data_IF_242765781907
#
_entry.id   IF_242765781907
#
_cell.length_a   1.000
_cell.length_b   1.000
_cell.length_c   1.000
_cell.angle_alpha   90.00
_cell.angle_beta   90.00
_cell.angle_gamma   90.00
#
_symmetry.space_group_name_H-M   'P 1'
#
loop_
_entity.id
_entity.type
_entity.pdbx_description
1 polymer ?
#
# COMPACT_ATOMS: atom_id res chain seq x y z
N UNK A 1 19.17 -14.02 80.07
CA UNK A 1 18.43 -13.06 79.90
C UNK A 1 17.25 -13.88 78.96
N UNK A 2 16.21 -13.74 79.40
CA UNK A 2 14.81 -15.06 78.24
C UNK A 2 13.88 -13.93 77.91
N UNK A 3 13.41 -14.18 76.86
CA UNK A 3 12.40 -13.99 75.82
C UNK A 3 11.15 -14.39 76.50
N UNK A 4 10.50 -13.17 77.05
CA UNK A 4 8.90 -13.51 76.83
C UNK A 4 7.97 -11.95 76.78
N UNK A 5 6.99 -12.22 75.83
CA UNK A 5 5.81 -11.70 75.28
C UNK A 5 5.21 -10.43 76.46
N UNK A 6 4.48 -9.48 76.07
CA UNK A 6 3.24 -9.00 76.76
C UNK A 6 2.37 -8.51 75.33
N UNK A 7 1.48 -9.27 75.15
CA UNK A 7 0.31 -9.07 74.33
C UNK A 7 -0.77 -7.56 75.09
N UNK A 8 -1.40 -6.26 74.26
CA UNK A 8 -2.65 -5.75 75.04
C UNK A 8 -2.87 -5.68 73.95
N UNK A 9 -4.49 -6.27 73.79
CA UNK A 9 -5.85 -5.45 73.99
C UNK A 9 -5.85 -4.90 72.59
N UNK A 10 -7.36 -5.11 71.95
CA UNK A 10 -8.38 -3.90 71.51
C UNK A 10 -9.27 -3.34 72.40
N UNK A 11 -8.86 -1.78 72.08
CA UNK A 11 -10.22 -1.16 72.31
C UNK A 11 -10.55 0.02 71.17
N UNK A 12 -12.11 -0.18 71.08
CA UNK A 12 -12.56 0.63 70.38
C UNK A 12 -12.41 2.14 69.89
N UNK A 13 -12.24 2.02 68.91
CA UNK A 13 -12.10 3.76 68.75
C UNK A 13 -13.69 4.03 67.49
N UNK A 14 -14.47 2.87 67.44
CA UNK A 14 -15.73 3.25 66.64
C UNK A 14 -16.45 5.10 66.37
N UNK A 15 -15.48 6.11 66.79
CA UNK A 15 -16.47 6.94 66.82
C UNK A 15 -15.46 8.05 66.15
N UNK A 16 -14.81 7.87 65.14
CA UNK A 16 -14.12 8.85 64.60
C UNK A 16 -15.01 9.22 62.83
N UNK A 17 -16.07 8.51 62.73
CA UNK A 17 -16.98 8.78 61.06
C UNK A 17 -18.13 9.29 61.43
N UNK A 18 -18.34 10.12 62.11
CA UNK A 18 -19.66 10.76 62.68
C UNK A 18 -20.29 12.19 62.92
N UNK A 19 -18.93 12.71 62.16
CA UNK A 19 -19.11 14.14 62.34
C UNK A 19 -17.78 14.51 60.89
N UNK A 20 -18.44 15.36 60.06
CA UNK A 20 -18.22 16.24 58.98
C UNK A 20 -18.59 16.03 57.50
N UNK A 21 -19.70 16.75 57.43
CA UNK A 21 -20.41 16.50 56.23
C UNK A 21 -19.26 18.11 55.37
N UNK A 22 -18.93 18.05 54.32
CA UNK A 22 -19.09 18.86 53.09
C UNK A 22 -17.29 19.24 52.93
N UNK A 23 -16.17 18.60 52.61
CA UNK A 23 -15.78 18.68 51.61
C UNK A 23 -15.17 17.57 50.70
N UNK A 24 -15.54 17.58 49.59
CA UNK A 24 -14.95 16.88 48.11
C UNK A 24 -14.00 18.26 47.66
N UNK A 25 -12.95 18.62 48.45
CA UNK A 25 -11.80 19.17 47.65
C UNK A 25 -10.94 17.83 47.04
N UNK A 26 -11.62 17.87 45.89
CA UNK A 26 -11.16 17.05 44.75
C UNK A 26 -9.38 17.72 44.58
N UNK A 27 -9.06 16.73 45.46
CA UNK A 27 -7.22 16.51 44.94
C UNK A 27 -6.88 16.66 43.21
N UNK A 28 -7.06 17.66 42.71
CA UNK A 28 -6.50 17.55 41.19
C UNK A 28 -5.08 17.27 41.78
N UNK A 29 -4.61 16.16 40.95
CA UNK A 29 -3.35 16.43 41.67
C UNK A 29 -2.76 16.82 39.97
N UNK A 30 -1.15 17.33 40.44
CA UNK A 30 -0.45 18.86 39.83
C UNK A 30 -1.32 17.95 38.01
N UNK A 31 -1.36 19.16 37.14
CA UNK A 31 -1.69 18.44 35.75
C UNK A 31 -0.18 17.77 35.16
N UNK A 32 1.19 18.24 35.85
CA UNK A 32 2.38 17.85 35.27
C UNK A 32 2.54 16.16 35.90
N UNK A 33 2.07 15.57 37.07
CA UNK A 33 1.92 14.52 37.63
C UNK A 33 1.30 13.51 36.87
N UNK A 34 -0.17 14.45 36.29
CA UNK A 34 -1.26 13.74 35.32
C UNK A 34 -0.51 12.96 34.12
N UNK A 35 0.05 14.41 33.85
CA UNK A 35 0.95 13.98 32.45
C UNK A 35 2.15 12.83 32.55
N UNK A 36 2.61 12.62 33.21
CA UNK A 36 3.33 11.68 33.59
C UNK A 36 2.88 10.51 34.16
N UNK A 37 1.83 10.38 34.92
CA UNK A 37 1.42 8.98 34.71
C UNK A 37 0.84 8.71 33.68
N UNK A 38 0.25 9.24 32.64
CA UNK A 38 -0.39 9.15 31.11
C UNK A 38 1.11 8.67 30.37
N UNK A 39 2.14 8.54 30.76
CA UNK A 39 3.45 8.71 30.09
C UNK A 39 3.83 6.96 30.35
N UNK A 40 3.80 7.13 31.60
CA UNK A 40 4.40 5.81 32.29
C UNK A 40 3.14 4.34 31.77
N UNK A 41 1.93 5.08 31.69
CA UNK A 41 0.79 3.69 31.06
C UNK A 41 0.80 3.53 29.70
N UNK A 42 1.24 4.78 28.94
CA UNK A 42 1.66 4.53 27.79
C UNK A 42 2.68 3.60 27.40
N UNK A 43 4.06 4.04 28.12
CA UNK A 43 4.95 3.02 27.97
C UNK A 43 4.97 1.66 28.65
N UNK A 44 4.26 1.48 29.67
CA UNK A 44 3.75 0.20 30.15
C UNK A 44 2.86 -0.45 28.77
N UNK A 45 1.90 0.19 28.11
CA UNK A 45 1.56 -0.54 27.18
C UNK A 45 2.12 -1.00 26.00
N UNK A 46 3.31 -0.06 25.55
CA UNK A 46 4.15 -0.35 24.44
C UNK A 46 5.65 -1.60 25.22
N UNK A 47 5.56 -1.51 26.12
CA UNK A 47 6.31 -2.61 26.94
C UNK A 47 5.62 -3.96 26.60
N UNK A 48 4.02 -3.86 26.79
CA UNK A 48 3.22 -4.95 27.41
C UNK A 48 3.38 -5.57 25.41
N UNK A 49 3.50 -4.66 24.66
CA UNK A 49 3.26 -5.23 22.92
C UNK A 49 4.59 -5.99 22.93
N UNK A 50 5.84 -5.24 23.36
CA UNK A 50 6.77 -5.88 22.98
C UNK A 50 7.27 -7.16 23.80
N UNK A 51 6.53 -7.13 24.73
CA UNK A 51 6.86 -8.59 25.76
C UNK A 51 6.14 -10.04 24.60
N UNK A 52 4.83 -9.40 24.32
CA UNK A 52 4.28 -10.09 23.61
C UNK A 52 4.75 -10.44 21.99
N UNK A 53 5.45 -9.63 21.56
CA UNK A 53 6.30 -9.64 20.27
C UNK A 53 7.50 -10.75 20.76
N UNK A 54 7.91 -10.34 21.86
CA UNK A 54 9.19 -10.95 22.14
C UNK A 54 9.05 -12.07 22.45
N UNK A 55 7.92 -13.19 22.92
CA UNK A 55 7.12 -14.29 23.16
C UNK A 55 6.81 -14.98 21.94
N UNK A 56 6.29 -13.85 21.14
CA UNK A 56 5.85 -14.71 19.54
C UNK A 56 7.65 -15.19 19.10
N UNK A 57 8.52 -14.51 19.22
CA UNK A 57 10.24 -14.56 18.61
C UNK A 57 10.38 -15.60 19.32
N UNK A 58 10.45 -15.73 20.60
CA UNK A 58 11.15 -17.14 21.40
C UNK A 58 10.00 -18.31 21.28
N UNK A 59 8.98 -18.18 20.63
CA UNK A 59 7.93 -19.26 20.06
C UNK A 59 8.73 -19.67 18.75
N UNK A 60 8.61 -19.18 17.98
CA UNK A 60 9.40 -19.00 16.30
C UNK A 60 10.80 -20.03 16.87
N UNK A 61 11.65 -19.13 17.60
CA UNK A 61 13.15 -19.49 17.59
C UNK A 61 12.90 -21.42 18.47
N UNK A 62 12.26 -21.33 19.04
CA UNK A 62 11.81 -22.73 19.75
C UNK A 62 11.56 -23.51 19.12
N UNK A 63 10.58 -22.74 17.72
CA UNK A 63 9.74 -24.10 16.79
C UNK A 63 11.04 -24.16 15.76
N UNK A 64 12.14 -23.19 15.37
CA UNK A 64 13.45 -23.53 14.49
C UNK A 64 14.36 -24.33 15.71
N UNK A 65 14.33 -24.57 16.77
CA UNK A 65 15.44 -25.37 17.62
C UNK A 65 14.61 -26.80 17.74
N UNK A 66 13.48 -27.08 17.64
CA UNK A 66 12.69 -28.37 17.83
C UNK A 66 13.36 -28.34 16.22
N UNK A 67 12.88 -28.10 15.19
CA UNK A 67 13.10 -28.51 13.88
C UNK A 67 14.78 -29.04 14.00
N UNK A 68 15.57 -28.42 14.23
CA UNK A 68 16.97 -28.66 14.66
C UNK A 68 17.31 -30.02 15.69
N UNK A 69 16.65 -29.99 16.73
CA UNK A 69 16.49 -31.74 17.54
C UNK A 69 15.67 -32.30 16.59
N UNK A 70 15.19 -32.63 16.14
CA UNK A 70 13.61 -33.06 15.05
C UNK A 70 14.77 -34.05 13.92
N UNK A 71 15.92 -33.36 13.44
CA UNK A 71 17.05 -34.08 12.98
C UNK A 71 17.59 -35.19 13.38
N UNK A 72 17.34 -35.04 14.30
CA UNK A 72 18.11 -36.44 15.15
C UNK A 72 17.31 -37.62 15.89
N UNK A 73 16.02 -37.11 16.26
CA UNK A 73 15.07 -38.37 17.05
C UNK A 73 13.49 -38.16 16.79
N UNK A 74 13.18 -39.59 16.55
CA UNK A 74 11.60 -39.79 15.92
C UNK A 74 11.23 -39.61 17.16
N UNK A 75 9.58 -39.82 16.68
CA UNK A 75 8.33 -39.83 17.13
C UNK A 75 7.31 -39.64 18.35
N UNK A 76 6.38 -38.97 17.96
CA UNK A 76 4.94 -40.03 19.08
C UNK A 76 3.81 -39.15 18.48
N UNK A 77 2.53 -39.43 17.31
CA UNK A 77 1.23 -39.84 17.60
C UNK A 77 0.63 -38.00 17.87
N UNK A 78 0.78 -36.91 18.75
CA UNK A 78 0.64 -36.08 19.01
C UNK A 78 1.43 -34.87 17.83
N UNK A 79 2.71 -35.49 17.30
CA UNK A 79 3.42 -34.92 16.10
C UNK A 79 2.57 -34.90 15.17
N UNK A 80 1.80 -36.04 14.95
CA UNK A 80 1.42 -35.79 13.10
C UNK A 80 0.53 -35.24 12.69
N UNK A 81 -0.01 -34.47 14.02
CA UNK A 81 -1.46 -33.42 13.62
C UNK A 81 -0.77 -32.08 13.01
N UNK A 82 0.16 -31.63 14.36
CA UNK A 82 0.97 -30.40 14.07
C UNK A 82 2.01 -30.60 13.25
N UNK A 83 2.61 -31.79 12.87
CA UNK A 83 2.95 -31.95 11.53
C UNK A 83 2.65 -31.87 10.07
N UNK A 84 1.37 -32.18 10.44
CA UNK A 84 0.32 -32.15 9.74
C UNK A 84 0.07 -30.86 8.92
N UNK A 85 -0.30 -30.04 9.57
CA UNK A 85 -0.36 -28.52 9.46
C UNK A 85 0.38 -27.95 9.25
N UNK A 86 1.69 -28.06 9.75
CA UNK A 86 2.60 -27.48 9.41
C UNK A 86 2.91 -27.91 7.94
N UNK A 87 2.78 -28.58 7.50
CA UNK A 87 3.32 -28.99 5.36
C UNK A 87 1.87 -28.37 5.27
N UNK A 88 1.13 -28.32 5.44
CA UNK A 88 0.04 -27.44 4.52
C UNK A 88 0.00 -26.60 5.23
N UNK A 89 0.65 -25.65 5.70
CA UNK A 89 1.28 -24.05 6.11
C UNK A 89 2.48 -24.18 4.67
N UNK A 90 3.39 -25.13 4.61
CA UNK A 90 4.26 -25.28 4.03
C UNK A 90 3.71 -25.24 2.50
N UNK A 91 2.58 -25.95 1.87
CA UNK A 91 2.07 -26.15 0.63
C UNK A 91 1.63 -24.58 0.14
N UNK A 92 0.84 -23.54 1.69
CA UNK A 92 0.32 -22.49 1.01
C UNK A 92 1.30 -21.66 0.55
N UNK A 93 2.48 -21.70 1.39
CA UNK A 93 3.44 -20.66 1.06
C UNK A 93 4.50 -21.04 0.01
N UNK A 94 4.12 -22.50 -0.36
CA UNK A 94 4.90 -22.37 -1.91
C UNK A 94 3.63 -22.22 -2.75
N UNK A 95 2.17 -22.67 -2.61
CA UNK A 95 1.33 -22.21 -4.01
C UNK A 95 -0.02 -22.24 -3.21
N UNK A 96 -0.45 -20.95 -2.89
CA UNK A 96 -1.50 -19.95 -2.04
C UNK A 96 -2.93 -20.72 -2.26
N UNK A 97 -3.04 -21.22 -3.69
CA UNK A 97 -4.80 -21.75 -3.77
C UNK A 97 -4.29 -23.78 -3.68
N UNK A 98 -3.40 -23.98 -4.29
CA UNK A 98 -2.87 -25.48 -3.28
C UNK A 98 -2.74 -25.62 -2.25
N UNK A 99 -2.23 -24.77 -1.23
CA UNK A 99 -2.73 -24.61 0.11
C UNK A 99 -4.03 -24.61 0.86
N UNK A 100 -5.01 -23.56 -0.15
CA UNK A 100 -5.99 -23.32 0.33
C UNK A 100 -6.80 -25.13 0.14
N UNK A 101 -6.91 -25.30 -1.03
CA UNK A 101 -7.19 -26.54 -1.29
C UNK A 101 -6.95 -27.55 -0.48
N UNK A 102 -5.36 -28.07 -0.04
CA UNK A 102 -5.58 -28.72 0.88
C UNK A 102 -5.95 -28.72 2.15
N UNK A 103 -6.01 -27.40 2.78
CA UNK A 103 -6.91 -27.25 4.15
C UNK A 103 -8.32 -27.42 4.41
N UNK A 104 -9.06 -27.38 3.11
CA UNK A 104 -10.20 -27.86 2.93
C UNK A 104 -10.53 -29.18 2.64
N UNK A 105 -9.50 -29.65 1.93
CA UNK A 105 -9.19 -31.34 1.89
C UNK A 105 -9.25 -32.20 3.20
N UNK A 106 -8.48 -31.46 4.08
CA UNK A 106 -8.23 -32.18 5.59
C UNK A 106 -8.73 -31.66 6.32
N UNK A 107 -9.81 -30.78 6.16
CA UNK A 107 -11.24 -30.56 6.64
C UNK A 107 -10.62 -29.29 7.93
N UNK A 108 -9.40 -28.61 8.00
CA UNK A 108 -8.80 -27.77 8.41
C UNK A 108 -9.62 -26.26 8.61
N UNK A 109 -10.15 -25.81 7.38
CA UNK A 109 -10.97 -24.87 7.11
C UNK A 109 -12.21 -25.22 6.81
N UNK A 110 -13.09 -24.44 6.66
CA UNK A 110 -14.51 -24.26 6.02
C UNK A 110 -14.38 -23.79 4.45
N UNK A 111 -15.19 -24.25 3.21
CA UNK A 111 -14.83 -23.97 2.24
C UNK A 111 -16.02 -22.77 2.17
N UNK A 112 -15.66 -22.06 2.75
CA UNK A 112 -16.40 -20.17 2.79
C UNK A 112 -15.24 -19.35 2.86
N UNK A 113 -15.81 -18.30 2.39
CA UNK A 113 -15.34 -17.46 2.08
C UNK A 113 -14.48 -16.52 3.59
N UNK A 114 -15.75 -16.56 4.69
CA UNK A 114 -14.89 -16.26 6.30
C UNK A 114 -14.40 -16.99 6.71
N UNK A 115 -13.93 -18.32 6.83
CA UNK A 115 -13.33 -18.89 6.74
C UNK A 115 -12.09 -18.86 6.49
N UNK A 116 -11.79 -19.09 5.48
CA UNK A 116 -10.85 -18.50 4.53
C UNK A 116 -10.07 -17.26 5.09
N UNK A 117 -10.80 -16.07 4.58
CA UNK A 117 -10.53 -15.10 5.07
C UNK A 117 -9.76 -14.78 7.05
N UNK A 118 -10.48 -15.61 7.61
CA UNK A 118 -10.50 -15.65 9.74
C UNK A 118 -9.07 -16.63 9.26
N UNK A 119 -8.71 -17.27 8.33
CA UNK A 119 -7.06 -18.40 9.05
C UNK A 119 -6.31 -17.67 7.56
N UNK A 120 -6.29 -16.41 7.16
CA UNK A 120 -5.78 -15.94 6.31
C UNK A 120 -5.00 -14.40 7.49
N UNK A 121 -5.93 -13.98 7.74
CA UNK A 121 -5.55 -13.50 9.01
C UNK A 121 -4.73 -13.51 9.99
N UNK A 122 -5.64 -14.82 10.93
CA UNK A 122 -5.37 -14.66 12.24
C UNK A 122 -4.08 -16.21 12.55
N UNK A 123 -3.72 -16.53 11.36
CA UNK A 123 -2.71 -17.96 11.07
C UNK A 123 -1.37 -17.71 11.21
N UNK A 124 -0.33 -17.51 12.39
CA UNK A 124 1.06 -17.35 12.32
C UNK A 124 1.67 -18.56 11.20
N UNK A 125 2.73 -17.67 10.57
CA UNK A 125 3.79 -18.75 9.74
C UNK A 125 3.08 -18.88 8.34
N UNK A 126 2.11 -18.42 7.79
CA UNK A 126 2.13 -17.99 6.61
C UNK A 126 2.48 -16.50 5.74
N UNK A 127 3.07 -17.07 4.64
CA UNK A 127 4.02 -16.04 3.82
C UNK A 127 2.87 -14.75 3.57
N UNK A 128 3.44 -13.62 3.64
CA UNK A 128 2.54 -12.77 3.12
C UNK A 128 2.40 -12.25 2.07
N UNK A 129 3.41 -12.64 1.21
CA UNK A 129 3.51 -12.76 -0.18
C UNK A 129 1.97 -13.36 -0.77
N UNK A 130 2.22 -14.64 -0.15
CA UNK A 130 1.29 -15.38 -0.71
C UNK A 130 -0.36 -15.44 -0.48
N UNK A 131 -0.41 -14.93 1.01
CA UNK A 131 -2.00 -14.16 1.19
C UNK A 131 -2.13 -13.15 0.39
N UNK A 132 -1.39 -12.07 -0.08
CA UNK A 132 -1.50 -10.79 -1.26
C UNK A 132 -1.60 -11.33 -2.28
N UNK A 133 -1.17 -12.90 -2.99
CA UNK A 133 -1.06 -13.06 -4.38
C UNK A 133 -2.80 -13.73 -4.47
N UNK A 134 -2.98 -14.72 -3.76
CA UNK A 134 -4.37 -15.00 -3.34
C UNK A 134 -5.65 -13.96 -3.43
N UNK A 135 -5.31 -12.97 -2.16
CA UNK A 135 -6.53 -12.04 -2.39
C UNK A 135 -6.61 -11.15 -3.61
N UNK A 136 -5.24 -11.02 -4.17
CA UNK A 136 -4.88 -10.47 -5.69
C UNK A 136 -6.01 -11.05 -6.89
N UNK A 137 -5.91 -12.27 -7.07
CA UNK A 137 -6.22 -13.21 -7.75
C UNK A 137 -7.94 -12.89 -8.14
N UNK A 138 -8.50 -12.47 -9.35
CA UNK A 138 -9.52 -12.34 -10.37
C UNK A 138 -10.62 -13.27 -10.20
N UNK A 139 -10.35 -14.88 -9.71
CA UNK A 139 -11.50 -15.26 -8.96
C UNK A 139 -12.80 -14.81 -8.23
N UNK A 140 -14.10 -14.70 -8.40
CA UNK A 140 -15.11 -14.43 -7.76
C UNK A 140 -14.78 -14.93 -6.33
N UNK A 141 -14.82 -16.15 -5.88
CA UNK A 141 -14.29 -16.87 -4.26
C UNK A 141 -12.97 -15.80 -3.77
N UNK A 142 -12.03 -15.31 -4.57
CA UNK A 142 -10.82 -14.95 -3.74
C UNK A 142 -11.64 -13.53 -3.36
N UNK A 143 -12.22 -12.64 -4.04
CA UNK A 143 -12.89 -11.39 -4.65
C UNK A 143 -13.56 -11.83 -3.32
N UNK A 144 -14.95 -12.63 -2.63
CA UNK A 144 -15.05 -12.32 -1.47
C UNK A 144 -14.41 -12.96 -0.37
N UNK A 145 -13.37 -13.38 -0.49
CA UNK A 145 -12.25 -13.41 0.38
C UNK A 145 -11.54 -12.29 1.02
N UNK A 146 -11.36 -11.98 -0.25
CA UNK A 146 -10.55 -10.38 0.28
C UNK A 146 -11.28 -9.32 1.01
N UNK A 147 -12.66 -9.50 0.27
CA UNK A 147 -14.25 -8.71 1.37
C UNK A 147 -14.40 -9.35 2.53
N UNK A 148 -14.20 -10.12 3.12
CA UNK A 148 -14.27 -10.46 4.37
C UNK A 148 -12.81 -10.72 4.87
N UNK A 149 -11.87 -10.69 4.54
CA UNK A 149 -10.77 -10.44 4.76
C UNK A 149 -10.50 -9.09 5.50
N UNK A 150 -10.66 -7.95 4.69
CA UNK A 150 -11.02 -6.62 5.15
C UNK A 150 -11.81 -6.55 6.35
N UNK A 151 -12.84 -6.70 5.94
CA UNK A 151 -14.10 -6.58 7.09
C UNK A 151 -13.52 -6.97 8.40
N UNK A 152 -13.28 -8.25 8.37
CA UNK A 152 -12.27 -8.92 10.02
C UNK A 152 -11.71 -7.81 10.40
N UNK A 153 -11.33 -7.06 9.79
CA UNK A 153 -9.80 -6.31 10.46
C UNK A 153 -10.77 -5.21 11.38
N UNK A 154 -10.07 -4.61 12.60
CA UNK A 154 -10.44 -4.00 13.40
C UNK A 154 -10.08 -2.50 13.47
N UNK A 155 -10.75 -0.98 13.10
CA UNK A 155 -9.76 -0.23 12.98
C UNK A 155 -10.72 0.63 13.95
N UNK A 156 -11.72 0.50 14.23
CA UNK A 156 -12.06 1.17 15.27
C UNK A 156 -11.55 2.59 16.23
N UNK A 157 -11.64 3.83 15.87
CA UNK A 157 -10.84 4.71 17.19
C UNK A 157 -9.52 4.32 16.56
N UNK A 158 -9.00 3.99 15.62
CA UNK A 158 -7.99 4.55 15.02
C UNK A 158 -8.11 5.40 13.83
N UNK A 159 -7.13 6.41 13.39
CA UNK A 159 -6.36 6.90 12.50
C UNK A 159 -6.83 6.60 11.00
N UNK A 160 -6.61 7.36 10.08
CA UNK A 160 -6.40 6.47 8.81
C UNK A 160 -5.06 5.88 8.90
N UNK A 161 -3.97 6.39 8.88
CA UNK A 161 -2.41 5.95 9.20
C UNK A 161 -2.10 5.09 10.06
N UNK A 162 -3.38 5.10 11.12
CA UNK A 162 -2.81 3.75 11.61
C UNK A 162 -3.30 2.68 11.29
N UNK A 163 -5.02 2.89 11.07
CA UNK A 163 -5.65 1.98 9.97
C UNK A 163 -4.70 1.36 8.66
N UNK A 164 -3.79 2.18 7.91
CA UNK A 164 -3.61 1.62 7.23
C UNK A 164 -1.94 0.83 7.32
N UNK A 165 -1.41 1.30 8.12
CA UNK A 165 -0.33 0.59 8.79
C UNK A 165 -0.54 -1.11 8.90
N UNK A 166 -1.83 -0.97 10.23
CA UNK A 166 -2.58 -2.45 10.57
C UNK A 166 -2.60 -3.00 9.17
N UNK A 167 -3.51 -2.73 8.57
CA UNK A 167 -3.78 -2.84 7.11
C UNK A 167 -2.73 -3.63 6.35
N UNK A 168 -1.77 -3.04 5.77
CA UNK A 168 -0.59 -3.12 5.24
C UNK A 168 0.67 -4.19 6.12
N UNK A 169 0.09 -4.32 7.53
CA UNK A 169 1.10 -5.04 8.30
C UNK A 169 0.37 -6.95 7.87
N UNK A 170 -1.22 -6.88 7.77
CA UNK A 170 -1.73 -8.51 7.54
C UNK A 170 -1.20 -8.88 6.30
N UNK A 171 -0.68 -8.37 5.17
CA UNK A 171 -0.35 -9.04 3.96
C UNK A 171 0.60 -7.96 3.09
N UNK A 172 1.06 -9.02 1.50
CA UNK A 172 1.89 -7.88 1.19
C UNK A 172 0.92 -7.86 -0.01
N UNK A 173 0.85 -6.63 -0.75
CA UNK A 173 -0.02 -5.86 -1.67
C UNK A 173 0.88 -6.13 -2.72
N UNK A 174 -0.23 -6.88 -3.57
CA UNK A 174 0.39 -7.44 -5.22
C UNK A 174 0.64 -5.95 -5.87
N UNK A 175 1.40 -6.01 -6.75
CA UNK A 175 2.34 -4.66 -7.73
C UNK A 175 1.19 -4.66 -8.68
N UNK A 176 0.16 -5.15 -9.42
CA UNK A 176 -0.74 -4.84 -10.69
C UNK A 176 -1.81 -3.47 -9.75
N UNK A 177 -1.33 -2.59 -10.75
CA UNK A 177 -2.36 -1.56 -10.02
C UNK A 177 -3.77 -1.65 -10.24
N UNK A 178 -4.26 -2.64 -10.99
CA UNK A 178 -6.18 -2.76 -10.48
C UNK A 178 -6.11 -3.58 -9.07
N UNK A 179 -5.28 -4.13 -8.76
CA UNK A 179 -5.24 -5.13 -7.73
C UNK A 179 -5.24 -4.37 -6.25
N UNK A 180 -4.00 -3.15 -6.21
CA UNK A 180 -4.02 -2.26 -5.47
C UNK A 180 -5.14 -1.69 -5.21
N UNK A 181 -5.56 -0.90 -6.24
CA UNK A 181 -6.95 -0.40 -6.36
C UNK A 181 -8.28 -1.00 -5.66
N UNK A 182 -8.64 -2.52 -6.24
CA UNK A 182 -9.55 -3.12 -5.24
C UNK A 182 -9.51 -2.95 -4.04
N UNK A 183 -8.29 -3.21 -3.81
CA UNK A 183 -7.46 -3.93 -2.23
C UNK A 183 -8.45 -2.54 -1.60
N UNK A 184 -7.33 -1.01 -2.22
CA UNK A 184 -7.73 0.10 -1.17
C UNK A 184 -8.87 0.62 -1.12
N UNK A 185 -9.98 0.34 -2.42
CA UNK A 185 -11.26 0.71 -2.23
C UNK A 185 -11.87 0.06 -1.03
N UNK A 186 -11.80 -1.72 -0.88
CA UNK A 186 -12.46 -1.89 -0.42
C UNK A 186 -11.96 -1.84 1.33
N UNK A 187 -10.51 -1.32 1.32
CA UNK A 187 -10.21 -0.73 2.90
C UNK A 187 -10.63 0.48 2.83
N UNK A 188 -11.22 1.58 2.61
CA UNK A 188 -11.44 2.55 2.62
C UNK A 188 -12.68 3.05 2.69
N UNK A 189 -13.59 1.70 1.88
CA UNK A 189 -15.23 1.42 2.39
C UNK A 189 -15.38 0.79 3.66
N UNK A 190 -14.27 0.21 4.26
CA UNK A 190 -14.47 -0.60 5.14
C UNK A 190 -13.77 0.46 6.91
N UNK A 191 -13.20 1.09 6.44
CA UNK A 191 -12.30 2.57 7.92
C UNK A 191 -13.71 3.04 7.72
N UNK A 192 -14.51 3.53 6.49
CA UNK A 192 -15.39 4.55 6.81
C UNK A 192 -16.90 4.18 7.43
N UNK A 193 -17.02 2.46 7.14
CA UNK A 193 -17.86 2.02 7.71
C UNK A 193 -17.57 1.08 9.35
N UNK A 194 -16.06 1.46 9.73
CA UNK A 194 -16.10 1.31 11.01
C UNK A 194 -15.47 2.28 11.68
N UNK A 195 -15.42 3.29 11.36
CA UNK A 195 -15.41 4.71 12.24
C UNK A 195 -16.38 5.90 11.54
N UNK A 196 -17.12 6.86 12.29
CA UNK A 196 -17.78 7.71 12.07
C UNK A 196 -17.04 8.97 11.20
N UNK A 197 -16.28 8.92 10.22
CA UNK A 197 -15.66 9.60 9.49
C UNK A 197 -16.71 10.31 8.46
N UNK A 198 -16.71 11.79 8.42
CA UNK A 198 -17.29 12.43 7.45
C UNK A 198 -16.56 12.58 5.97
N UNK A 199 -15.46 11.80 5.57
CA UNK A 199 -15.01 11.36 4.38
C UNK A 199 -15.88 10.74 3.43
N UNK A 200 -15.37 11.26 2.21
CA UNK A 200 -16.16 10.36 1.50
C UNK A 200 -14.84 8.94 1.10
N UNK A 201 -14.96 7.96 0.43
CA UNK A 201 -14.68 6.65 0.34
C UNK A 201 -13.45 7.10 -0.66
N UNK A 202 -13.48 7.73 -1.79
CA UNK A 202 -12.47 8.09 -3.04
C UNK A 202 -11.84 9.82 -1.81
N UNK A 203 -12.03 9.63 -1.18
CA UNK A 203 -10.94 10.66 0.29
C UNK A 203 -10.14 10.01 1.03
N UNK A 204 -10.76 8.91 1.44
CA UNK A 204 -9.69 8.17 2.19
C UNK A 204 -9.01 7.47 1.20
N UNK A 205 -9.19 6.69 0.18
CA UNK A 205 -8.62 6.31 -0.79
C UNK A 205 -7.42 7.18 -1.39
N UNK A 206 -7.54 8.57 -1.69
CA UNK A 206 -6.49 9.34 -2.22
C UNK A 206 -5.81 9.51 -1.13
N UNK A 207 -6.36 10.01 0.11
CA UNK A 207 -5.03 10.77 1.42
C UNK A 207 -4.73 8.89 1.70
N UNK A 208 -4.89 7.97 1.49
CA UNK A 208 -3.88 6.83 1.74
C UNK A 208 -3.08 6.46 0.49
N UNK A 209 -3.04 6.93 -0.71
CA UNK A 209 -2.33 7.24 -2.25
C UNK A 209 -1.49 7.99 -1.46
N UNK A 210 -1.68 9.54 -1.41
CA UNK A 210 -0.86 10.15 -0.66
C UNK A 210 0.05 9.74 0.40
N UNK A 211 -0.45 9.16 1.34
CA UNK A 211 0.15 8.55 2.34
C UNK A 211 1.91 7.99 1.98
N UNK A 212 1.40 6.73 1.18
CA UNK A 212 2.03 6.15 0.00
C UNK A 212 2.85 6.64 -0.46
N UNK A 213 2.78 7.62 -1.24
CA UNK A 213 3.62 8.78 -1.99
C UNK A 213 4.55 9.27 -1.50
N UNK A 214 4.01 9.16 0.06
CA UNK A 214 5.30 10.75 0.98
C UNK A 214 5.90 9.78 1.62
N UNK A 215 5.61 8.48 1.94
CA UNK A 215 6.28 7.21 2.42
C UNK A 215 7.75 6.86 1.88
N UNK A 216 7.18 6.83 0.58
CA UNK A 216 8.51 6.69 -0.81
C UNK A 216 9.41 7.64 -0.73
N UNK A 217 8.62 8.91 -0.96
CA UNK A 217 9.27 10.23 -0.50
C UNK A 217 10.39 10.74 0.27
N UNK A 218 9.85 9.91 1.36
CA UNK A 218 11.02 10.45 2.65
C UNK A 218 12.12 8.71 2.39
N UNK A 219 11.83 7.56 2.02
CA UNK A 219 12.70 6.77 2.63
C UNK A 219 13.19 5.71 1.30
N UNK A 220 12.63 5.97 0.57
CA UNK A 220 13.39 5.66 -0.79
C UNK A 220 14.92 6.64 -1.20
N UNK A 221 15.87 5.97 -0.54
CA UNK A 221 17.24 6.48 -1.35
C UNK A 221 17.37 6.95 -2.74
N UNK A 222 16.06 6.76 -3.29
CA UNK A 222 16.60 7.31 -4.94
C UNK A 222 16.16 8.51 -5.01
N UNK A 223 15.14 9.04 -4.08
CA UNK A 223 14.85 9.96 -4.03
C UNK A 223 15.13 11.07 -3.71
N UNK A 224 16.00 12.14 -4.54
CA UNK A 224 16.68 13.09 -3.99
C UNK A 224 16.21 14.36 -3.38
N UNK A 225 15.20 14.43 -3.53
CA UNK A 225 14.17 15.93 -3.23
C UNK A 225 12.97 15.29 -2.50
N UNK A 226 13.25 15.68 -0.96
CA UNK A 226 12.03 15.49 0.14
C UNK A 226 11.10 16.72 -0.08
N UNK A 227 10.06 16.39 -0.39
CA UNK A 227 8.73 17.06 -0.33
C UNK A 227 8.69 17.90 0.81
N UNK A 228 8.44 19.36 1.11
CA UNK A 228 8.61 20.31 1.98
C UNK A 228 6.79 19.77 2.53
N UNK A 229 6.36 20.12 3.68
CA UNK A 229 5.17 19.98 3.89
C UNK A 229 4.15 20.67 3.32
N UNK A 230 4.43 22.35 2.87
CA UNK A 230 3.84 22.83 2.47
C UNK A 230 3.79 22.79 0.98
N UNK A 231 4.40 21.46 0.28
CA UNK A 231 4.04 21.37 -0.80
C UNK A 231 3.05 19.97 -0.29
N UNK A 232 3.31 19.34 0.56
CA UNK A 232 2.99 18.46 0.45
C UNK A 232 0.78 18.67 1.07
N UNK A 233 0.64 19.54 1.71
CA UNK A 233 -0.14 20.20 1.48
C UNK A 233 -1.13 20.30 0.25
N UNK A 234 -0.06 21.13 -0.43
CA UNK A 234 -0.83 21.53 -1.13
C UNK A 234 -1.06 20.55 -2.40
N UNK A 235 -0.24 19.70 -2.34
CA UNK A 235 -0.79 18.62 -3.03
C UNK A 235 -2.04 17.99 -3.01
N UNK A 236 -2.45 17.62 -1.66
CA UNK A 236 -3.19 17.30 -0.59
C UNK A 236 -4.92 18.01 -1.17
N UNK A 237 -4.97 19.36 -0.91
CA UNK A 237 -5.60 20.34 -1.50
C UNK A 237 -5.92 20.15 -2.38
N UNK A 238 -5.20 20.04 -3.57
CA UNK A 238 -5.40 20.11 -4.78
C UNK A 238 -5.79 18.29 -5.68
N UNK A 239 -5.94 17.33 -5.07
CA UNK A 239 -6.32 16.11 -5.32
C UNK A 239 -7.63 15.70 -4.42
N UNK A 240 -7.81 16.58 -3.51
CA UNK A 240 -9.55 16.68 -2.98
C UNK A 240 -9.67 18.18 -2.66
N UNK A 241 -10.12 18.52 -3.87
CA UNK A 241 -10.32 19.86 -3.78
C UNK A 241 -12.10 20.33 -3.82
N UNK A 242 -12.71 19.06 -3.82
CA UNK A 242 -14.30 18.41 -3.94
C UNK A 242 -14.54 18.16 -2.62
N UNK A 243 -13.74 17.73 -1.74
CA UNK A 243 -13.95 16.98 -0.50
C UNK A 243 -14.56 17.79 0.38
N UNK A 244 -16.18 17.29 0.61
CA UNK A 244 -16.88 19.03 2.10
C UNK A 244 -16.32 18.84 3.08
N UNK A 245 -15.25 17.71 3.14
CA UNK A 245 -14.66 17.27 4.70
C UNK A 245 -13.30 17.62 5.38
N UNK A 246 -12.42 17.99 3.90
CA UNK A 246 -11.36 18.65 3.46
C UNK A 246 -10.43 19.24 4.77
N UNK A 247 -11.26 19.98 5.14
CA UNK A 247 -11.06 20.75 6.38
C UNK A 247 -10.45 20.23 7.68
N UNK A 248 -10.81 19.40 8.23
CA UNK A 248 -10.82 17.91 8.99
C UNK A 248 -9.56 17.54 8.69
N UNK A 249 -9.00 17.11 7.56
CA UNK A 249 -8.07 16.72 7.24
C UNK A 249 -6.67 17.40 7.06
N UNK A 250 -6.96 18.50 6.95
CA UNK A 250 -6.29 19.80 6.83
C UNK A 250 -5.34 19.51 7.88
N UNK A 251 -6.78 19.91 9.39
CA UNK A 251 -6.18 20.03 10.88
C UNK A 251 -5.18 18.95 10.78
N UNK A 252 -5.02 17.24 10.76
CA UNK A 252 -5.04 15.90 10.75
C UNK A 252 -3.03 15.96 10.08
N UNK A 253 -3.54 16.72 9.42
CA UNK A 253 -2.02 16.58 7.98
C UNK A 253 -0.69 16.64 8.36
N UNK A 254 -0.07 17.71 9.41
CA UNK A 254 0.88 17.84 10.35
C UNK A 254 1.00 16.50 10.84
N UNK A 255 0.16 16.11 11.65
CA UNK A 255 0.31 15.22 12.39
C UNK A 255 0.71 13.76 11.51
N UNK A 256 0.38 13.71 10.61
CA UNK A 256 0.49 12.50 9.41
C UNK A 256 1.91 12.76 8.61
N UNK A 257 2.18 13.63 8.28
CA UNK A 257 3.42 14.16 7.61
C UNK A 257 4.32 13.99 8.66
N UNK A 258 4.46 14.42 9.81
CA UNK A 258 5.71 14.32 10.75
C UNK A 258 5.54 12.94 10.70
N UNK A 259 4.62 11.99 11.10
CA UNK A 259 4.70 10.86 11.38
C UNK A 259 5.02 9.53 10.40
N UNK A 260 4.88 9.81 9.00
CA UNK A 260 4.88 9.26 7.84
C UNK A 260 6.45 9.46 7.89
N UNK A 261 7.56 10.93 7.81
CA UNK A 261 8.93 11.58 7.87
C UNK A 261 9.76 10.42 9.12
N UNK A 262 9.36 10.09 10.38
CA UNK A 262 9.99 9.31 11.09
C UNK A 262 10.02 7.95 11.04
N UNK A 263 8.50 7.87 10.87
CA UNK A 263 8.78 6.63 10.89
C UNK A 263 7.76 6.03 9.30
N UNK A 264 8.97 4.69 8.98
CA UNK A 264 8.04 4.02 7.24
C UNK A 264 7.19 3.28 7.61
N UNK A 265 6.42 2.58 6.39
CA UNK A 265 5.89 1.72 6.51
C UNK A 265 6.24 0.26 6.83
N UNK A 266 5.76 -0.42 8.04
CA UNK A 266 7.12 -1.78 8.04
C UNK A 266 6.20 -2.68 7.27
N UNK A 267 6.18 -2.98 6.23
CA UNK A 267 6.18 -4.06 5.50
C UNK A 267 6.82 -5.63 5.57
N UNK A 268 6.22 -6.56 5.86
CA UNK A 268 6.75 -7.95 6.37
C UNK A 268 7.80 -8.14 5.83
N UNK A 269 8.82 -8.33 6.29
CA UNK A 269 10.22 -8.55 5.10
C UNK A 269 10.43 -10.32 4.85
N UNK A 270 9.17 -10.66 4.37
CA UNK A 270 9.27 -12.54 3.99
C UNK A 270 10.64 -12.55 2.84
N UNK A 271 10.36 -11.45 2.31
CA UNK A 271 11.52 -11.62 0.82
C UNK A 271 11.90 -10.52 0.72
N UNK A 272 13.26 -9.93 0.57
CA UNK A 272 14.12 -9.07 -0.14
C UNK A 272 13.31 -7.97 -0.82
N UNK A 273 12.34 -7.88 -1.62
CA UNK A 273 11.80 -7.09 -2.56
C UNK A 273 10.95 -6.16 -1.92
N UNK A 274 11.64 -4.74 -1.91
CA UNK A 274 11.38 -3.21 -2.63
C UNK A 274 9.10 -3.00 -3.02
N UNK A 275 8.41 -3.53 -2.15
CA UNK A 275 7.37 -3.27 -2.44
C UNK A 275 6.88 -2.16 -1.52
N UNK A 276 7.71 -1.25 -0.65
CA UNK A 276 7.59 -0.10 -0.18
C UNK A 276 8.25 0.54 -1.23
N UNK A 277 8.91 0.62 -2.12
CA UNK A 277 9.91 1.42 -3.50
C UNK A 277 8.86 1.33 -4.57
N UNK A 278 8.28 0.53 -5.17
CA UNK A 278 7.05 -0.17 -6.07
C UNK A 278 5.99 0.90 -6.41
N UNK A 279 5.26 1.63 -5.82
CA UNK A 279 4.00 2.21 -5.50
C UNK A 279 3.97 3.02 -6.35
N UNK A 280 5.58 3.95 -6.92
CA UNK A 280 5.36 4.66 -8.20
C UNK A 280 6.66 4.79 -8.65
N UNK A 281 8.01 3.66 -8.69
CA UNK A 281 8.12 3.27 -9.68
C UNK A 281 7.90 3.27 -10.84
N UNK A 282 8.16 4.09 -11.67
CA UNK A 282 7.84 3.95 -13.13
C UNK A 282 7.90 2.95 -14.51
N UNK A 283 7.29 2.46 -14.97
CA UNK A 283 7.55 1.54 -15.50
C UNK A 283 8.27 1.46 -16.39
N UNK A 284 8.97 2.93 -16.80
CA UNK A 284 10.42 3.75 -17.31
C UNK A 284 10.36 5.27 -17.36
N UNK A 285 11.08 5.78 -16.89
CA UNK A 285 11.44 7.30 -16.88
C UNK A 285 12.75 7.94 -17.89
N UNK A 286 13.04 8.56 -18.48
CA UNK A 286 14.02 9.27 -18.85
C UNK A 286 13.88 10.44 -19.79
N UNK A 287 15.06 10.92 -20.68
CA UNK A 287 15.22 12.30 -21.46
C UNK A 287 14.68 11.82 -22.95
N UNK A 288 13.52 12.61 -23.60
CA UNK A 288 13.21 11.74 -24.41
C UNK A 288 12.32 13.65 -25.55
N UNK A 289 13.01 13.57 -26.66
CA UNK A 289 12.63 14.44 -27.95
C UNK A 289 11.05 14.23 -27.91
N UNK A 290 9.96 15.35 -27.65
CA UNK A 290 8.56 14.97 -28.44
C UNK A 290 8.52 15.85 -29.42
N UNK A 291 8.20 15.89 -30.82
CA UNK A 291 7.43 16.76 -31.54
C UNK A 291 6.10 17.62 -30.85
N UNK A 292 6.20 19.04 -31.12
CA UNK A 292 4.79 19.83 -31.02
C UNK A 292 3.44 19.37 -32.32
N UNK A 293 2.27 19.47 -31.75
CA UNK A 293 1.04 18.77 -32.39
C UNK A 293 0.97 20.16 -33.48
N UNK A 294 0.53 21.38 -33.52
CA UNK A 294 0.72 22.29 -34.36
C UNK A 294 1.83 22.74 -35.02
N UNK A 295 2.45 23.14 -34.09
CA UNK A 295 4.18 24.06 -34.12
C UNK A 295 4.71 22.41 -34.00
N UNK A 296 5.40 21.88 -35.68
CA UNK A 296 6.22 20.75 -35.47
C UNK A 296 7.71 21.13 -34.64
N UNK A 297 7.61 21.94 -33.65
CA UNK A 297 8.79 22.06 -32.89
C UNK A 297 9.55 21.22 -32.20
N UNK A 298 10.76 20.40 -31.93
CA UNK A 298 10.98 19.61 -30.91
C UNK A 298 11.26 20.43 -29.58
N UNK A 299 10.77 19.76 -28.57
CA UNK A 299 11.04 19.85 -27.22
C UNK A 299 11.57 18.89 -26.24
N UNK A 300 13.04 19.00 -25.77
CA UNK A 300 13.79 18.03 -24.80
C UNK A 300 12.87 17.87 -23.60
N UNK A 301 12.28 16.69 -22.95
CA UNK A 301 11.20 16.60 -21.71
C UNK A 301 11.96 15.32 -21.10
N UNK A 302 11.72 15.53 -19.49
CA UNK A 302 11.84 14.30 -18.84
C UNK A 302 10.12 13.52 -18.36
N UNK A 303 10.56 11.95 -19.39
CA UNK A 303 9.27 11.14 -19.53
C UNK A 303 9.02 10.62 -17.91
N UNK A 304 7.87 10.20 -17.93
CA UNK A 304 7.73 9.13 -16.75
C UNK A 304 6.20 8.20 -17.25
N UNK A 305 6.41 6.93 -18.01
CA UNK A 305 5.32 6.05 -17.93
C UNK A 305 4.86 5.36 -16.17
N UNK A 306 3.85 5.64 -15.95
CA UNK A 306 3.20 5.28 -14.48
C UNK A 306 1.87 5.03 -14.73
N UNK A 307 1.09 4.14 -14.37
CA UNK A 307 -0.34 3.80 -14.18
C UNK A 307 -1.12 4.30 -15.37
N UNK A 308 -0.65 3.74 -16.60
CA UNK A 308 -1.03 3.50 -17.65
C UNK A 308 -0.93 4.87 -18.53
N UNK A 309 -0.38 5.85 -18.20
CA UNK A 309 -0.27 7.49 -18.29
C UNK A 309 1.03 7.90 -18.55
N UNK A 310 1.37 8.84 -19.41
CA UNK A 310 2.70 9.55 -20.34
C UNK A 310 2.81 10.32 -20.20
N UNK A 311 3.24 10.81 -18.69
CA UNK A 311 3.92 12.65 -18.43
C UNK A 311 5.53 12.92 -18.79
N UNK A 312 4.96 14.14 -18.93
CA UNK A 312 6.47 14.68 -19.40
C UNK A 312 6.16 16.49 -18.65
N UNK A 313 7.68 16.01 -18.08
CA UNK A 313 8.04 17.55 -17.74
C UNK A 313 8.95 18.36 -18.24
N UNK A 314 9.28 19.51 -17.23
CA UNK A 314 10.54 20.47 -18.71
C UNK A 314 11.68 20.07 -17.86
N UNK A 315 11.71 19.48 -16.37
CA UNK A 315 12.64 18.95 -16.04
C UNK A 315 12.46 18.00 -15.17
N UNK A 316 13.51 17.06 -14.44
CA UNK A 316 13.20 15.79 -13.59
C UNK A 316 12.51 15.97 -12.13
N UNK A 317 13.15 17.28 -12.41
CA UNK A 317 12.79 17.58 -10.38
C UNK A 317 11.43 18.73 -10.32
N UNK A 318 10.72 18.97 -11.21
CA UNK A 318 9.55 19.17 -11.79
C UNK A 318 8.25 18.79 -10.92
N UNK A 319 7.11 19.25 -9.85
CA UNK A 319 6.30 18.61 -9.38
C UNK A 319 5.41 18.42 -9.96
N UNK A 320 4.92 19.40 -11.01
CA UNK A 320 3.72 19.20 -11.81
C UNK A 320 4.12 18.93 -13.26
N UNK A 321 3.82 18.25 -14.36
CA UNK A 321 3.95 18.02 -15.71
C UNK A 321 3.16 19.07 -16.83
N UNK A 322 4.26 19.25 -17.46
CA UNK A 322 3.84 19.79 -18.63
C UNK A 322 2.55 19.00 -19.60
N UNK A 323 2.67 17.74 -19.53
CA UNK A 323 1.20 17.16 -19.91
C UNK A 323 1.60 15.99 -19.26
N UNK A 324 0.10 15.52 -20.48
CA UNK A 324 -0.45 14.10 -19.72
C UNK A 324 -0.85 13.54 -20.85
N UNK A 325 -0.53 12.33 -21.65
CA UNK A 325 -0.87 11.60 -22.23
C UNK A 325 -1.41 10.06 -22.03
N UNK A 326 -3.20 10.19 -21.52
CA UNK A 326 -3.43 8.66 -21.13
C UNK A 326 -3.22 7.74 -21.93
N UNK A 327 -3.00 6.50 -22.06
CA UNK A 327 -2.17 5.47 -22.53
C UNK A 327 -4.11 4.54 -23.38
N UNK A 328 -5.06 4.94 -23.87
CA UNK A 328 -6.26 4.28 -24.32
C UNK A 328 -6.06 2.90 -24.65
N UNK A 329 -6.96 2.01 -24.79
CA UNK A 329 -6.09 0.44 -25.26
C UNK A 329 -6.67 1.08 -27.38
N UNK A 330 -7.04 2.01 -27.66
CA UNK A 330 -6.81 2.50 -29.60
C UNK A 330 -5.98 3.05 -29.73
N UNK A 331 -4.59 3.32 -28.89
CA UNK A 331 -3.82 3.97 -29.17
C UNK A 331 -2.44 3.09 -29.36
N UNK A 332 -1.57 3.10 -30.45
CA UNK A 332 -0.53 2.01 -30.86
C UNK A 332 0.81 3.03 -30.77
N UNK A 333 1.55 2.45 -30.62
CA UNK A 333 3.27 2.54 -30.43
C UNK A 333 4.20 1.80 -31.80
N UNK A 334 4.63 2.49 -32.93
CA UNK A 334 5.35 2.21 -33.69
C UNK A 334 6.46 2.83 -33.68
N UNK A 335 7.67 2.00 -34.38
CA UNK A 335 9.08 3.21 -34.90
C UNK A 335 8.22 3.84 -36.20
N UNK A 336 8.81 5.13 -36.31
CA UNK A 336 8.54 6.11 -37.17
C UNK A 336 9.39 5.32 -38.63
N UNK A 337 8.74 5.84 -39.70
CA UNK A 337 9.44 5.56 -40.85
C UNK A 337 10.82 6.41 -41.25
N UNK A 338 11.98 5.78 -41.62
CA UNK A 338 13.41 6.16 -41.96
C UNK A 338 13.03 7.17 -42.36
N UNK A 339 12.64 7.97 -43.61
CA UNK A 339 12.29 8.64 -44.43
C UNK A 339 11.41 9.78 -43.47
N UNK A 340 11.42 9.85 -42.22
CA UNK A 340 10.56 10.84 -41.43
C UNK A 340 11.59 11.00 -40.13
N UNK A 341 12.94 10.49 -40.17
CA UNK A 341 13.54 10.60 -39.19
C UNK A 341 14.63 11.45 -39.95
N UNK A 342 15.90 12.24 -39.15
CA UNK A 342 16.77 12.75 -39.25
C UNK A 342 18.03 12.15 -39.18
N UNK A 343 19.28 12.60 -39.27
CA UNK A 343 20.96 12.70 -39.00
C UNK A 343 21.07 12.77 -37.18
N UNK A 344 20.28 13.79 -36.98
CA UNK A 344 20.02 14.60 -35.66
C UNK A 344 18.84 13.72 -34.58
N UNK A 345 18.25 13.27 -35.23
CA UNK A 345 16.86 12.38 -34.76
C UNK A 345 16.70 10.77 -35.34
N UNK A 346 18.01 9.63 -35.14
CA UNK A 346 17.48 8.45 -35.67
C UNK A 346 16.65 7.76 -35.18
N UNK A 347 16.77 8.03 -33.77
CA UNK A 347 15.91 6.79 -32.78
C UNK A 347 14.21 7.46 -32.23
N UNK A 348 13.79 7.99 -33.17
CA UNK A 348 12.23 8.26 -33.65
C UNK A 348 11.31 6.96 -33.28
N UNK A 349 10.06 7.41 -32.61
CA UNK A 349 8.96 6.70 -32.78
C UNK A 349 6.99 7.49 -32.58
N UNK A 350 5.96 7.00 -32.57
CA UNK A 350 5.38 7.49 -32.86
C UNK A 350 4.14 6.65 -31.94
N UNK A 351 3.28 7.46 -31.07
CA UNK A 351 2.19 7.09 -30.57
C UNK A 351 1.04 7.44 -31.85
N UNK A 352 -0.34 6.85 -31.90
CA UNK A 352 -1.29 6.84 -33.12
C UNK A 352 -2.23 6.33 -32.30
N UNK A 353 -3.64 6.71 -32.44
CA UNK A 353 -5.07 6.00 -33.05
C UNK A 353 -5.16 5.60 -33.77
N UNK A 354 -5.33 3.94 -33.56
CA UNK A 354 -6.19 3.33 -34.69
C UNK A 354 -6.84 3.82 -35.73
N UNK A 355 -8.01 4.62 -35.15
CA UNK A 355 -9.28 5.28 -35.42
C UNK A 355 -8.30 6.73 -36.25
N UNK A 356 -7.60 7.08 -36.26
CA UNK A 356 -6.89 8.06 -36.53
C UNK A 356 -6.97 9.46 -35.90
N UNK A 357 -7.76 9.43 -35.05
CA UNK A 357 -8.38 10.31 -34.14
C UNK A 357 -7.25 11.32 -33.69
N UNK A 358 -7.59 12.10 -32.69
CA UNK A 358 -7.14 13.40 -32.08
C UNK A 358 -6.30 12.28 -30.59
N UNK A 359 -5.81 11.97 -30.14
CA UNK A 359 -5.34 11.68 -28.95
C UNK A 359 -5.37 12.29 -27.71
N UNK A 360 -6.17 12.03 -26.74
CA UNK A 360 -6.87 12.55 -25.83
C UNK A 360 -5.43 12.95 -24.85
N UNK A 361 -5.12 13.64 -24.35
CA UNK A 361 -4.37 14.59 -23.84
C UNK A 361 -4.43 16.05 -23.04
N UNK A 362 -3.65 16.23 -22.16
CA UNK A 362 -3.62 17.70 -21.83
C UNK A 362 -2.24 18.58 -21.73
N UNK A 363 -1.98 19.41 -21.73
CA UNK A 363 -0.73 20.01 -21.59
C UNK A 363 -0.91 21.35 -20.73
N UNK A 364 -0.01 22.49 -20.25
CA UNK A 364 0.32 23.34 -19.46
C UNK A 364 0.91 24.59 -20.34
N UNK A 365 -0.02 25.38 -20.61
CA UNK A 365 0.64 26.41 -21.46
C UNK A 365 2.00 27.26 -20.71
N UNK A 366 2.73 28.33 -21.18
CA UNK A 366 3.30 29.16 -20.93
C UNK A 366 3.23 29.85 -19.63
N UNK A 367 1.14 30.40 -19.75
CA UNK A 367 0.80 30.87 -19.13
C UNK A 367 0.46 30.06 -17.47
N UNK A 368 0.61 29.11 -17.40
CA UNK A 368 -0.21 28.06 -16.03
C UNK A 368 -1.30 27.14 -16.77
N UNK A 369 -1.85 27.45 -17.81
CA UNK A 369 -3.09 27.34 -18.04
C UNK A 369 -3.35 25.72 -18.30
N UNK A 370 -4.02 24.84 -18.11
CA UNK A 370 -4.41 23.80 -18.61
C UNK A 370 -4.85 23.84 -20.26
N UNK A 371 -4.73 23.30 -21.32
CA UNK A 371 -5.24 23.25 -22.57
C UNK A 371 -5.39 21.35 -23.07
N UNK A 372 -6.67 21.67 -24.10
CA UNK A 372 -6.02 20.07 -24.89
C UNK A 372 -5.06 20.13 -25.95
N UNK A 373 -4.83 18.98 -25.78
CA UNK A 373 -3.81 18.57 -27.16
C UNK A 373 -4.63 18.19 -28.42
N UNK A 374 -3.76 18.23 -29.22
CA UNK A 374 -4.12 18.40 -30.62
C UNK A 374 -3.37 18.09 -31.55
N UNK A 375 -2.73 16.40 -30.72
CA UNK A 375 -2.50 16.06 -31.51
C UNK A 375 -2.84 14.71 -31.83
N UNK A 376 -2.74 14.44 -33.35
CA UNK A 376 -3.02 13.40 -34.17
C UNK A 376 -1.88 12.20 -34.17
N UNK A 377 -0.68 12.52 -33.95
CA UNK A 377 0.28 11.56 -33.35
C UNK A 377 1.01 12.04 -32.63
N UNK A 378 1.78 11.38 -31.64
CA UNK A 378 2.93 12.06 -31.16
C UNK A 378 4.17 11.50 -31.01
N UNK A 379 5.30 11.92 -32.23
CA UNK A 379 6.09 11.87 -32.53
C UNK A 379 7.27 11.96 -31.23
N UNK A 380 8.26 11.08 -31.13
CA UNK A 380 9.22 11.06 -29.96
C UNK A 380 10.10 10.32 -30.37
N UNK A 381 11.57 10.98 -30.01
CA UNK A 381 12.94 10.41 -30.20
C UNK A 381 13.45 10.30 -28.83
N UNK A 382 14.19 8.85 -28.83
CA UNK A 382 14.80 8.56 -27.45
C UNK A 382 16.30 8.83 -28.18
N UNK A 383 17.51 8.79 -27.15
CA UNK A 383 18.79 9.11 -26.77
C UNK A 383 19.78 8.20 -28.40
N UNK A 384 18.88 6.71 -28.11
CA UNK A 384 19.64 6.03 -29.11
C UNK A 384 18.48 4.91 -29.07
N UNK A 385 19.08 3.82 -30.35
CA UNK A 385 18.18 2.75 -30.69
C UNK A 385 17.81 2.13 -29.53
N UNK A 386 18.51 1.21 -28.90
CA UNK A 386 18.21 0.33 -27.22
C UNK A 386 17.35 1.24 -26.33
N UNK A 387 16.98 2.71 -26.27
CA UNK A 387 15.79 2.93 -25.36
C UNK A 387 15.31 3.38 -26.24
N UNK A 388 14.99 3.63 -27.66
CA UNK A 388 13.75 3.40 -28.34
C UNK A 388 13.40 1.96 -28.58
N UNK A 389 13.57 0.95 -28.57
CA UNK A 389 13.29 -0.30 -28.47
C UNK A 389 12.35 -0.52 -27.24
N UNK A 390 13.41 -0.37 -25.58
CA UNK A 390 12.39 -0.16 -24.41
C UNK A 390 11.90 0.63 -24.28
N UNK A 391 11.29 1.99 -24.64
CA UNK A 391 10.50 3.15 -25.04
C UNK A 391 9.29 1.97 -25.62
N UNK A 392 9.36 1.94 -26.64
CA UNK A 392 8.34 1.40 -27.11
C UNK A 392 7.34 -0.24 -26.41
N UNK A 393 8.76 -1.02 -26.08
CA UNK A 393 8.13 -2.01 -25.50
C UNK A 393 7.41 -1.51 -24.22
N UNK A 394 7.49 -0.75 -23.13
CA UNK A 394 7.18 -0.43 -21.92
C UNK A 394 5.46 0.57 -22.34
N UNK A 395 5.64 1.30 -23.01
CA UNK A 395 4.21 1.79 -23.89
C UNK A 395 3.18 0.53 -24.54
N UNK A 396 3.83 -0.21 -25.20
CA UNK A 396 2.80 -1.14 -25.39
C UNK A 396 2.29 -1.62 -24.58
N UNK A 397 3.15 -2.41 -23.85
CA UNK A 397 2.77 -3.03 -22.24
C UNK A 397 1.35 -2.43 -21.74
N UNK A 398 2.12 -0.91 -21.03
CA UNK A 398 1.12 -0.30 -20.43
C UNK A 398 -0.16 -0.27 -21.52
N UNK A 399 -0.41 0.23 -23.02
CA UNK A 399 -1.32 -0.37 -24.10
C UNK A 399 -1.70 -1.30 -23.62
N UNK A 400 -1.38 -2.59 -23.53
CA UNK A 400 -2.20 -3.91 -23.91
C UNK A 400 -2.72 -4.34 -22.30
N UNK A 401 -2.18 -3.61 -21.47
CA UNK A 401 -2.82 -3.48 -19.71
C UNK A 401 -4.20 -3.89 -19.79
N UNK A 402 -5.12 -2.80 -20.80
CA UNK A 402 -6.22 -2.29 -21.12
C UNK A 402 -7.29 -3.68 -22.25
N UNK A 403 -6.53 -4.72 -23.04
CA UNK A 403 -7.01 -5.36 -23.84
C UNK A 403 -7.53 -6.80 -22.90
N UNK A 404 -6.50 -7.30 -21.85
CA UNK A 404 -7.14 -8.41 -21.54
C UNK A 404 -8.38 -8.69 -20.35
N UNK A 405 -9.11 -7.28 -20.58
CA UNK A 405 -10.03 -7.31 -19.37
C UNK A 405 -11.41 -7.12 -20.37
N UNK A 406 -11.33 -7.03 -21.51
CA UNK A 406 -13.16 -7.43 -22.17
C UNK A 406 -13.30 -8.62 -22.06
N UNK A 407 -14.12 -8.74 -21.87
CA UNK A 407 -15.36 -10.26 -22.32
C UNK A 407 -15.71 -10.60 -23.32
N UNK A 408 -14.99 -11.06 -24.66
CA UNK A 408 -15.35 -11.47 -25.68
C UNK A 408 -14.39 -11.13 -26.78
N UNK A 409 -13.27 -11.29 -26.63
CA UNK A 409 -12.27 -11.07 -28.03
C UNK A 409 -12.01 -12.10 -28.75
N UNK A 410 -11.64 -12.76 -30.01
CA UNK A 410 -12.02 -14.32 -30.21
C UNK A 410 -10.10 -14.54 -30.31
N UNK A 411 -10.16 -15.79 -29.94
CA UNK A 411 -8.83 -16.12 -29.89
C UNK A 411 -8.65 -16.45 -31.21
N UNK A 412 -7.35 -15.42 -31.77
CA UNK A 412 -6.46 -16.10 -33.48
C UNK A 412 -5.58 -17.06 -32.82
N UNK A 413 -6.38 -18.31 -32.89
CA UNK A 413 -5.84 -20.05 -33.33
C UNK A 413 -4.77 -19.26 -33.81
N UNK A 414 -3.04 -19.84 -33.33
CA UNK A 414 -2.02 -20.28 -34.50
C UNK A 414 -2.12 -21.39 -34.68
N UNK A 415 -2.99 -21.70 -36.41
CA UNK A 415 -2.46 -22.35 -36.99
C UNK A 415 -1.17 -22.26 -38.09
N UNK A 416 -0.43 -22.82 -37.83
CA UNK A 416 0.54 -23.59 -39.00
C UNK A 416 -0.30 -24.28 -39.85
N UNK A 417 -0.08 -24.48 -41.22
CA UNK A 417 -0.05 -25.52 -41.92
C UNK A 417 0.86 -24.80 -42.93
#
# INVERSE_FOLDING_TARGET
>A
MPINTNSHKCENNQSFWDQGDDMTTQMQLPEDDEEKIQLVRRRKEELLRDIEQIKDDINGIIDQLRIIQHAETDGNVQDTEQQNVNALRSRFNTDAKKGIEALIEQKVISDTPESIAHYLLHTGGLSKTQIGKYLGEAEEKNQQVLKCFVEEQDFQGMNILQALRQFLWSFRIPGESQIIERIMELFAAHYNNSNISELTNDAVFMLCYSFMMLNTTFHNPNVKNKMSFLDYKKSVCDLMEKEPSLGSIMEQLPHYYETLKKEPFHLNSDETDDTNMTFFEPDKEGWIFKQGGNIKTWKRRWFVLANQCLYYFQFAADKEPKGIIPLESDLRVRETDPANTTKHRPACFEIYSESNSVIKACKTGGDGKVREGKHEIYRMCAPNDKERKEWIECINNAIRRDRTHLPGGPEIGDKTA
#
